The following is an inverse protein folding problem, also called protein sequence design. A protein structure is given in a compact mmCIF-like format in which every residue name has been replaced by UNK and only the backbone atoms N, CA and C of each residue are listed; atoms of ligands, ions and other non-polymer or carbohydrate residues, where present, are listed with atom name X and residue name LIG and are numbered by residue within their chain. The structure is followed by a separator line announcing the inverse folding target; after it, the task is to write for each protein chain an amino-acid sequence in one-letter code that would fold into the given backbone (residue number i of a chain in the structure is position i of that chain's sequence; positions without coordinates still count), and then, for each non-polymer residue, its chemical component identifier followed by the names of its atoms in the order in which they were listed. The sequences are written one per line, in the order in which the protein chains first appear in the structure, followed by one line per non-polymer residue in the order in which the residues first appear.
data_IF_721430428533
#
_entry.id   IF_721430428533
#
_cell.length_a   1.000
_cell.length_b   1.000
_cell.length_c   1.000
_cell.angle_alpha   90.00
_cell.angle_beta   90.00
_cell.angle_gamma   90.00
#
_symmetry.space_group_name_H-M   'P 1'
#
loop_
_entity.id
_entity.type
_entity.pdbx_description
1 polymer ?
#
# COMPACT_ATOMS: atom_id res chain seq x y z
N UNK A 1 -13.68 19.22 -34.59
CA UNK A 1 -13.44 17.75 -34.15
C UNK A 1 -11.97 17.66 -33.48
N UNK A 2 -11.14 18.85 -34.13
CA UNK A 2 -9.75 19.30 -33.52
C UNK A 2 -9.84 19.31 -31.88
N UNK A 3 -11.12 20.33 -31.39
CA UNK A 3 -11.37 20.70 -30.08
C UNK A 3 -11.11 19.15 -29.06
N UNK A 4 -12.37 18.66 -29.75
CA UNK A 4 -13.02 17.34 -29.67
C UNK A 4 -11.34 16.30 -28.87
N UNK A 5 -10.73 16.31 -30.08
CA UNK A 5 -9.46 15.47 -29.96
C UNK A 5 -8.65 15.83 -29.13
N UNK A 6 -8.53 17.00 -28.45
CA UNK A 6 -7.28 17.75 -27.34
C UNK A 6 -8.23 17.58 -26.11
N UNK A 7 -9.55 17.30 -25.98
CA UNK A 7 -9.94 17.47 -24.89
C UNK A 7 -9.93 15.91 -24.11
N UNK A 8 -9.82 14.80 -25.93
CA UNK A 8 -9.61 13.55 -24.91
C UNK A 8 -7.88 13.17 -24.24
N UNK A 9 -7.24 13.56 -25.59
CA UNK A 9 -5.82 13.72 -25.23
C UNK A 9 -5.36 13.83 -24.00
N UNK A 10 -6.11 15.14 -23.33
CA UNK A 10 -5.73 15.72 -22.42
C UNK A 10 -6.37 14.95 -21.34
N UNK A 11 -7.39 14.38 -21.03
CA UNK A 11 -8.16 13.40 -20.25
C UNK A 11 -7.38 12.15 -20.32
N UNK A 12 -6.39 11.45 -21.17
CA UNK A 12 -6.13 10.13 -21.28
C UNK A 12 -4.96 10.62 -20.49
N UNK A 13 -4.15 11.83 -20.73
CA UNK A 13 -2.49 12.27 -20.04
C UNK A 13 -3.11 11.89 -18.44
N UNK A 14 -4.01 13.27 -18.15
CA UNK A 14 -4.74 12.99 -16.60
C UNK A 14 -5.03 11.60 -15.95
N UNK A 15 -5.59 10.46 -16.82
CA UNK A 15 -6.07 9.53 -16.08
C UNK A 15 -4.47 8.47 -15.87
N UNK A 16 -4.09 8.67 -16.44
CA UNK A 16 -2.27 7.95 -16.64
C UNK A 16 -1.57 8.56 -15.65
N UNK A 17 -1.72 9.63 -14.80
CA UNK A 17 -0.73 10.48 -14.03
C UNK A 17 -1.49 10.47 -12.29
N UNK A 18 -2.58 10.22 -12.50
CA UNK A 18 -3.15 9.89 -11.06
C UNK A 18 -2.81 8.58 -9.77
N UNK A 19 -1.64 9.17 -9.46
CA UNK A 19 -0.85 7.93 -7.89
C UNK A 19 -1.92 7.97 -6.94
N UNK A 20 -3.14 8.91 -7.08
CA UNK A 20 -4.12 8.74 -6.12
C UNK A 20 -4.83 7.40 -6.27
N UNK A 21 -4.43 6.55 -4.96
CA UNK A 21 -5.75 5.12 -4.53
C UNK A 21 -6.35 5.78 -3.97
N UNK A 22 -7.77 4.89 -3.72
CA UNK A 22 -8.89 4.60 -2.84
C UNK A 22 -8.93 3.22 -2.47
N UNK A 23 -9.41 3.49 -1.29
CA UNK A 23 -9.42 1.89 -0.75
C UNK A 23 -10.98 1.86 -0.35
N UNK A 24 -11.24 0.57 -0.55
CA UNK A 24 -12.96 0.13 0.24
C UNK A 24 -12.60 0.15 1.81
N UNK A 25 -13.78 0.79 2.77
CA UNK A 25 -13.88 0.70 4.46
C UNK A 25 -14.34 -1.10 4.64
N UNK A 26 -13.48 -1.74 5.24
CA UNK A 26 -13.28 -2.79 5.67
C UNK A 26 -13.96 -2.88 7.46
N UNK A 27 -14.88 -4.02 8.00
CA UNK A 27 -14.89 -3.54 9.52
C UNK A 27 -13.41 -4.13 10.23
N UNK A 28 -13.06 -3.71 11.20
CA UNK A 28 -11.78 -4.07 12.13
C UNK A 28 -12.05 -5.46 12.51
N UNK A 29 -13.07 -6.34 12.07
CA UNK A 29 -13.25 -7.46 12.50
C UNK A 29 -12.79 -8.51 11.18
N UNK A 30 -13.38 -8.18 10.10
CA UNK A 30 -13.17 -8.65 8.83
C UNK A 30 -11.60 -8.61 8.29
N UNK A 31 -11.45 -7.25 8.75
CA UNK A 31 -9.49 -7.02 8.79
C UNK A 31 -8.57 -8.09 9.01
N UNK A 32 -9.03 -8.36 10.64
CA UNK A 32 -8.16 -9.17 11.49
C UNK A 32 -8.16 -10.29 10.97
N UNK A 33 -9.37 -11.00 10.60
CA UNK A 33 -9.70 -12.68 10.12
C UNK A 33 -9.05 -12.81 8.46
N UNK A 34 -9.00 -11.69 7.92
CA UNK A 34 -8.90 -12.10 6.84
C UNK A 34 -6.80 -11.58 6.50
N UNK A 35 -5.99 -10.91 7.39
CA UNK A 35 -5.25 -10.79 7.26
C UNK A 35 -4.30 -12.04 7.74
N UNK A 36 -3.09 -12.15 6.70
CA UNK A 36 -2.26 -13.48 7.39
C UNK A 36 -1.48 -13.41 8.93
N UNK A 37 -1.16 -11.99 9.26
CA UNK A 37 -0.33 -11.64 10.44
C UNK A 37 -1.36 -10.25 11.30
N UNK A 38 -0.89 -9.98 12.52
CA UNK A 38 -1.49 -8.88 13.22
C UNK A 38 -1.09 -8.62 14.50
N UNK A 39 0.00 -7.70 14.52
CA UNK A 39 1.10 -6.90 15.55
C UNK A 39 0.89 -5.96 15.47
N UNK A 40 1.04 -5.24 17.44
CA UNK A 40 1.55 -4.34 17.65
C UNK A 40 2.60 -3.83 17.61
N UNK A 41 2.87 -2.54 16.83
CA UNK A 41 5.06 -2.55 16.50
C UNK A 41 5.19 -1.43 16.67
N UNK A 42 6.14 -0.77 16.81
CA UNK A 42 6.74 0.84 17.28
C UNK A 42 7.36 0.96 15.88
N UNK A 43 7.39 2.16 14.42
CA UNK A 43 8.41 2.14 13.61
C UNK A 43 9.77 2.35 14.06
N UNK A 44 10.61 1.99 13.68
CA UNK A 44 12.17 2.35 14.05
C UNK A 44 12.81 3.15 12.90
N UNK A 45 12.61 2.74 11.76
CA UNK A 45 13.31 3.30 10.08
C UNK A 45 12.34 3.34 9.04
N UNK A 46 12.47 4.37 8.31
CA UNK A 46 12.16 3.95 6.97
C UNK A 46 13.38 4.00 6.11
N UNK A 47 13.14 2.89 5.22
CA UNK A 47 13.86 3.18 3.90
C UNK A 47 13.38 2.97 3.10
N UNK A 48 14.07 4.18 1.81
CA UNK A 48 13.46 3.60 0.46
C UNK A 48 14.45 3.09 -0.54
N UNK A 49 13.99 2.18 -0.91
CA UNK A 49 15.43 1.34 -2.27
C UNK A 49 15.27 2.34 -3.95
N UNK A 50 16.35 2.63 -3.98
CA UNK A 50 16.30 3.58 -5.25
C UNK A 50 16.70 3.29 -6.01
N UNK A 51 16.09 2.03 -6.28
CA UNK A 51 16.66 0.94 -7.55
C UNK A 51 15.20 0.18 -7.98
N UNK A 52 14.70 0.38 -8.98
CA UNK A 52 13.68 0.15 -9.88
C UNK A 52 12.05 0.68 -10.04
N UNK A 53 11.46 0.52 -10.96
CA UNK A 53 10.55 1.01 -10.81
C UNK A 53 9.12 1.13 -10.30
N UNK A 54 9.12 0.52 -8.70
CA UNK A 54 8.68 0.66 -8.10
C UNK A 54 8.89 0.60 -6.74
N UNK A 55 9.32 2.33 -6.10
CA UNK A 55 9.69 2.68 -4.93
C UNK A 55 8.87 2.19 -3.88
N UNK A 56 9.27 0.76 -3.45
CA UNK A 56 9.34 -0.20 -2.61
C UNK A 56 9.96 0.68 -1.33
N UNK A 57 8.87 0.86 -0.59
CA UNK A 57 9.26 1.40 0.58
C UNK A 57 9.38 0.39 2.13
N UNK A 58 10.54 0.11 2.73
CA UNK A 58 10.58 -0.77 3.63
C UNK A 58 10.38 -0.03 5.44
N UNK A 59 9.93 -0.75 5.97
CA UNK A 59 9.56 -0.12 7.64
C UNK A 59 10.93 -1.07 8.56
N UNK A 60 11.31 -0.69 9.14
CA UNK A 60 12.23 -1.79 10.33
C UNK A 60 11.12 -1.31 11.76
N UNK A 61 10.26 -2.09 12.33
CA UNK A 61 9.76 -2.55 13.47
C UNK A 61 9.88 -2.85 14.40
N UNK A 62 9.92 -2.89 15.65
CA UNK A 62 10.12 -3.39 16.61
C UNK A 62 8.19 -3.79 17.32
N UNK A 63 8.67 -4.98 17.36
CA UNK A 63 7.16 -5.33 17.70
C UNK A 63 6.85 -5.97 19.28
N UNK A 64 6.05 -5.24 19.34
CA UNK A 64 5.50 -5.18 21.11
C UNK A 64 4.74 -6.36 21.46
N UNK A 65 3.64 -6.48 20.72
CA UNK A 65 2.60 -7.76 20.83
C UNK A 65 2.36 -8.27 19.25
N UNK A 66 1.92 -9.89 19.49
CA UNK A 66 1.48 -10.37 18.79
C UNK A 66 0.32 -10.82 18.75
N UNK A 67 -0.81 -10.55 18.04
CA UNK A 67 -2.15 -11.46 18.36
C UNK A 67 -2.30 -12.34 17.22
N UNK A 68 -2.33 -12.58 16.03
CA UNK A 68 -2.42 -13.34 15.21
C UNK A 68 -0.48 -13.57 14.23
N UNK A 69 0.03 -14.71 14.21
CA UNK A 69 0.79 -15.14 13.94
C UNK A 69 0.39 -16.03 12.79
N UNK A 70 1.20 -16.01 11.52
CA UNK A 70 1.25 -17.17 10.60
C UNK A 70 2.58 -18.13 11.18
N UNK A 71 2.29 -19.68 11.06
CA UNK A 71 3.10 -20.93 11.23
C UNK A 71 4.16 -20.29 10.74
N UNK A 72 4.36 -19.31 9.58
CA UNK A 72 5.74 -19.31 8.28
C UNK A 72 6.82 -18.68 9.33
N UNK A 73 6.40 -17.59 10.20
CA UNK A 73 6.98 -16.92 11.00
C UNK A 73 7.54 -16.92 12.51
N UNK A 74 7.23 -18.26 12.97
CA UNK A 74 7.42 -18.93 14.08
C UNK A 74 8.66 -19.94 14.54
N UNK A 75 8.97 -20.20 13.43
CA UNK A 75 10.57 -20.98 13.78
C UNK A 75 11.47 -19.92 13.24
#
# INVERSE_FOLDING_TARGET
MKELAIICVVLVCVFTYNEACTCARTHPQEQFCNSDFVVRARILRRTVTDSTEFENVFYTVLIRQNYKLDDVNAR
#
